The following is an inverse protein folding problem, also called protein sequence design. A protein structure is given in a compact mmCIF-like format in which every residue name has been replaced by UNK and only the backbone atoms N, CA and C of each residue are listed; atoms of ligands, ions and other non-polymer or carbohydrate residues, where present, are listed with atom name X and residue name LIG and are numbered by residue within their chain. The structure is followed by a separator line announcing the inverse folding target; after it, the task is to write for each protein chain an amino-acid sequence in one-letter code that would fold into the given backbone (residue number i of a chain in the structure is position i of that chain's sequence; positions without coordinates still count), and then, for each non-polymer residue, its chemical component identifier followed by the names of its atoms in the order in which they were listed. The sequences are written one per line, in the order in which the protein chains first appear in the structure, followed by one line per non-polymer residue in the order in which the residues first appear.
data_IF_614232208874
#
_entry.id   IF_614232208874
#
_cell.length_a   1.000
_cell.length_b   1.000
_cell.length_c   1.000
_cell.angle_alpha   90.00
_cell.angle_beta   90.00
_cell.angle_gamma   90.00
#
_symmetry.space_group_name_H-M   'P 1'
#
loop_
_entity.id
_entity.type
_entity.pdbx_description
1 polymer ?
#
# COMPACT_ATOMS: atom_id res chain seq x y z
N UNK A 1 -10.17 -17.02 -5.18
CA UNK A 1 -10.14 -15.70 -5.82
C UNK A 1 -9.35 -14.59 -5.47
N UNK A 2 -9.09 -13.71 -6.31
CA UNK A 2 -7.97 -12.95 -5.17
C UNK A 2 -8.91 -11.58 -5.79
N UNK A 3 -7.73 -10.44 -4.46
CA UNK A 3 -8.62 -9.29 -4.12
C UNK A 3 -7.32 -8.26 -4.39
N UNK A 4 -7.95 -7.21 -4.62
CA UNK A 4 -6.68 -6.05 -4.88
C UNK A 4 -7.44 -5.07 -4.57
N UNK A 5 -6.48 -4.48 -3.30
CA UNK A 5 -6.87 -2.92 -2.75
C UNK A 5 -5.87 -1.95 -3.76
N UNK A 6 -6.10 -0.66 -3.82
CA UNK A 6 -5.18 0.44 -4.46
C UNK A 6 -5.36 1.37 -3.35
N UNK A 7 -4.39 2.49 -3.15
CA UNK A 7 -4.80 3.22 -2.41
C UNK A 7 -3.51 4.17 -2.80
N UNK A 8 -3.33 5.90 -2.05
CA UNK A 8 -2.28 6.64 -2.46
C UNK A 8 -2.20 7.59 -1.33
N UNK A 9 -0.87 8.26 -1.67
CA UNK A 9 -0.76 9.27 -0.28
C UNK A 9 0.27 10.33 -1.09
N UNK A 10 -0.17 11.42 -0.44
CA UNK A 10 0.57 12.74 -0.96
C UNK A 10 0.24 13.46 -2.34
N UNK A 11 -1.28 13.45 -2.19
CA UNK A 11 -2.14 14.30 -3.24
C UNK A 11 -2.27 15.61 -2.64
N UNK A 12 -2.07 16.30 -1.57
CA UNK A 12 -2.02 17.24 -0.87
C UNK A 12 -0.95 18.50 -1.08
N UNK A 13 0.30 17.89 -0.93
CA UNK A 13 1.36 18.84 -0.43
C UNK A 13 1.54 19.46 -1.85
N UNK A 14 2.42 20.67 -1.49
CA UNK A 14 2.96 21.45 -2.48
C UNK A 14 4.26 20.68 -3.45
N UNK A 15 4.85 19.99 -2.49
CA UNK A 15 6.48 19.39 -2.65
C UNK A 15 6.56 18.22 -1.96
N UNK A 16 6.80 17.20 -2.91
CA UNK A 16 7.01 15.53 -2.79
C UNK A 16 6.44 14.68 -3.82
N UNK A 17 6.64 13.55 -3.89
CA UNK A 17 5.76 12.37 -4.67
C UNK A 17 4.40 12.18 -4.51
N UNK A 18 3.42 12.23 -5.72
CA UNK A 18 2.70 11.27 -5.01
C UNK A 18 2.90 10.07 -5.24
N UNK A 19 2.62 8.97 -4.18
CA UNK A 19 2.83 7.67 -4.02
C UNK A 19 1.92 6.95 -4.26
N UNK A 20 1.76 5.78 -5.20
CA UNK A 20 0.29 5.02 -5.04
C UNK A 20 1.02 3.49 -4.80
N UNK A 21 0.37 2.64 -3.88
CA UNK A 21 0.65 1.42 -3.46
C UNK A 21 -0.96 0.20 -3.70
N UNK A 22 -0.64 -0.82 -4.41
CA UNK A 22 -1.36 -1.82 -4.71
C UNK A 22 -1.26 -3.08 -3.73
N UNK A 23 -1.45 -3.86 -3.03
CA UNK A 23 -2.19 -5.02 -2.63
C UNK A 23 -2.80 -6.15 -3.21
N UNK A 24 -2.42 -6.96 -3.83
CA UNK A 24 -3.57 -8.21 -4.05
C UNK A 24 -2.73 -9.48 -3.30
N UNK A 25 -3.83 -9.83 -2.82
CA UNK A 25 -4.15 -10.81 -1.62
C UNK A 25 -5.53 -11.68 -2.20
N UNK A 26 -4.87 -13.35 -1.42
CA UNK A 26 -6.15 -14.01 -1.81
C UNK A 26 -7.17 -13.78 -0.95
N UNK A 27 -8.41 -14.25 -1.48
CA UNK A 27 -9.56 -13.72 -0.83
C UNK A 27 -9.97 -14.66 0.39
N UNK A 28 -9.25 -15.56 0.57
CA UNK A 28 -9.50 -16.93 1.56
C UNK A 28 -8.28 -15.69 2.95
N UNK A 29 -7.52 -14.85 2.70
CA UNK A 29 -5.92 -14.34 3.73
C UNK A 29 -7.10 -12.77 4.37
N UNK A 30 -8.09 -12.42 3.73
CA UNK A 30 -8.55 -10.87 3.66
C UNK A 30 -8.59 -11.25 5.65
N UNK A 31 -9.26 -12.04 5.98
CA UNK A 31 -9.18 -12.31 7.64
C UNK A 31 -8.39 -11.74 8.51
N UNK A 32 -6.64 -12.15 8.16
CA UNK A 32 -5.48 -12.08 8.13
C UNK A 32 -4.97 -10.17 8.72
N UNK A 33 -5.72 -9.78 7.78
CA UNK A 33 -5.68 -8.12 7.07
C UNK A 33 -6.23 -7.78 8.49
N UNK A 34 -7.41 -8.06 9.03
CA UNK A 34 -8.54 -7.75 9.89
C UNK A 34 -7.87 -7.88 11.65
N UNK A 35 -6.69 -8.86 10.91
CA UNK A 35 -6.70 -9.81 12.77
C UNK A 35 -5.42 -8.80 13.29
N UNK A 36 -4.79 -9.03 12.10
CA UNK A 36 -3.32 -8.03 12.69
C UNK A 36 -3.50 -6.48 12.75
N UNK A 37 -5.02 -5.73 12.36
CA UNK A 37 -5.22 -4.39 13.00
C UNK A 37 -4.93 -3.71 11.40
N UNK A 38 -5.13 -4.38 9.96
CA UNK A 38 -4.55 -3.46 9.04
C UNK A 38 -6.51 -2.01 9.29
N UNK A 39 -5.94 -1.19 8.74
CA UNK A 39 -6.65 0.03 9.07
C UNK A 39 -6.48 1.23 8.34
N UNK A 40 -7.31 2.23 8.46
CA UNK A 40 -7.15 3.69 8.35
C UNK A 40 -5.58 3.86 8.88
N UNK A 41 -4.20 4.67 8.37
CA UNK A 41 -3.57 4.84 8.46
C UNK A 41 -2.99 6.28 9.25
N UNK A 42 -4.04 6.46 9.85
CA UNK A 42 -4.34 7.82 10.44
C UNK A 42 -4.29 7.40 11.84
N UNK A 43 -5.40 6.31 12.16
CA UNK A 43 -5.55 5.86 13.39
C UNK A 43 -4.43 5.14 14.23
N UNK A 44 -3.12 5.14 13.35
CA UNK A 44 -2.11 4.14 13.48
C UNK A 44 -0.96 4.53 13.91
N UNK A 45 -0.22 4.82 14.93
CA UNK A 45 1.03 5.15 15.24
C UNK A 45 1.91 4.62 14.18
N UNK A 46 3.25 5.74 14.32
CA UNK A 46 4.75 5.72 13.25
C UNK A 46 5.12 4.40 13.53
N UNK A 47 5.21 3.67 14.53
CA UNK A 47 6.05 2.59 14.83
C UNK A 47 4.64 1.22 14.31
N UNK A 48 3.64 1.48 14.52
CA UNK A 48 2.64 -0.01 14.10
C UNK A 48 2.72 0.52 12.67
N UNK A 49 2.60 1.55 12.29
CA UNK A 49 2.65 1.15 10.41
C UNK A 49 4.09 0.83 10.41
N UNK A 50 5.49 0.75 10.38
CA UNK A 50 6.31 0.21 10.58
C UNK A 50 6.13 -1.39 10.30
N UNK A 51 5.56 -1.78 11.71
CA UNK A 51 5.38 -3.10 12.39
C UNK A 51 4.81 -3.78 11.06
N UNK A 52 3.04 -3.15 10.85
CA UNK A 52 2.66 -3.79 9.28
C UNK A 52 2.94 -3.85 8.15
N UNK A 53 3.96 -2.77 7.95
CA UNK A 53 4.95 -2.89 6.90
C UNK A 53 5.41 -3.92 6.64
N UNK A 54 6.06 -4.01 7.71
CA UNK A 54 7.37 -5.34 7.48
C UNK A 54 6.59 -6.76 7.46
N UNK A 55 5.09 -7.03 8.69
CA UNK A 55 4.79 -7.94 8.19
C UNK A 55 3.77 -7.89 6.74
N UNK A 56 3.10 -7.35 5.88
CA UNK A 56 3.19 -7.07 5.05
C UNK A 56 4.11 -7.98 3.80
N UNK A 57 5.04 -7.57 3.89
CA UNK A 57 6.42 -7.89 3.06
C UNK A 57 6.66 -9.26 3.42
N UNK A 58 6.36 -9.94 4.72
CA UNK A 58 6.88 -11.40 5.36
C UNK A 58 5.80 -12.34 4.64
N UNK A 59 4.35 -11.80 4.56
CA UNK A 59 2.83 -12.15 4.13
C UNK A 59 3.40 -12.46 2.78
N UNK A 60 4.33 -11.52 1.94
CA UNK A 60 4.34 -11.24 0.40
C UNK A 60 5.39 -12.13 -0.07
N UNK A 61 6.42 -12.78 0.57
CA UNK A 61 7.18 -13.83 0.54
C UNK A 61 6.69 -15.11 1.00
N UNK A 62 5.55 -15.54 1.84
CA UNK A 62 5.33 -16.59 2.16
C UNK A 62 3.91 -17.35 1.48
N UNK A 63 3.13 -16.34 1.30
CA UNK A 63 2.08 -16.61 0.69
C UNK A 63 1.41 -16.11 -0.31
N UNK A 64 2.62 -15.77 -1.58
CA UNK A 64 2.22 -15.05 -2.80
C UNK A 64 1.76 -14.03 -2.79
N UNK A 65 1.61 -13.31 -2.13
CA UNK A 65 0.99 -11.80 -2.44
C UNK A 65 1.77 -11.22 -2.99
N UNK A 66 1.35 -10.39 -3.65
CA UNK A 66 1.79 -9.32 -4.47
C UNK A 66 1.29 -7.77 -4.18
N UNK A 67 2.55 -6.90 -3.85
CA UNK A 67 2.46 -5.83 -4.57
C UNK A 67 3.47 -4.44 -4.91
N UNK A 68 2.99 -3.54 -5.14
CA UNK A 68 3.52 -2.63 -6.03
C UNK A 68 3.70 -1.24 -5.91
N UNK A 69 4.46 -0.66 -5.61
CA UNK A 69 4.73 1.07 -5.20
C UNK A 69 4.90 1.15 -5.82
N UNK A 70 4.57 3.26 -6.76
CA UNK A 70 5.12 3.47 -7.54
C UNK A 70 5.02 5.24 -6.90
N UNK A 71 6.16 5.62 -7.22
CA UNK A 71 6.24 7.37 -7.06
C UNK A 71 6.27 8.28 -8.04
N UNK A 72 5.16 8.97 -7.93
CA UNK A 72 4.95 9.76 -9.45
C UNK A 72 5.36 11.32 -8.94
N UNK A 73 6.50 11.59 -9.92
CA UNK A 73 7.10 12.41 -9.62
C UNK A 73 6.33 13.54 -10.41
N UNK A 74 6.38 14.86 -9.81
CA UNK A 74 5.43 16.10 -10.00
C UNK A 74 5.44 16.38 -11.55
N UNK A 75 6.74 16.46 -12.19
CA UNK A 75 6.71 16.18 -13.94
C UNK A 75 5.66 15.40 -14.24
N UNK A 76 5.68 13.87 -13.98
CA UNK A 76 4.89 12.98 -14.47
C UNK A 76 3.66 12.69 -14.58
N UNK A 77 2.85 13.90 -13.32
CA UNK A 77 1.21 14.07 -13.38
C UNK A 77 1.14 14.79 -14.27
N UNK A 78 1.77 15.90 -14.79
CA UNK A 78 1.61 16.60 -15.89
C UNK A 78 1.77 16.57 -17.48
N UNK A 79 2.95 15.24 -17.37
CA UNK A 79 3.34 15.34 -18.95
C UNK A 79 2.43 14.33 -19.38
N UNK A 80 2.14 14.24 -20.89
CA UNK A 80 1.92 13.29 -21.60
C UNK A 80 2.21 11.74 -21.51
N UNK A 81 1.55 10.96 -21.05
CA UNK A 81 1.80 9.44 -21.06
C UNK A 81 2.03 9.10 -22.88
N UNK A 82 2.69 8.29 -22.50
CA UNK A 82 3.34 7.57 -23.83
C UNK A 82 2.43 6.74 -24.16
#
# INVERSE_FOLDING_TARGET
MWRIGIDEAGRGPAIGPLVVGALRVPAADLPLLHEVGITDSKLLSKSKREELYQWILDQSEERSWSYEIRFLHLLKLIAPWP
#
